data_IF_838455079302
#
_entry.id   IF_838455079302
#
_cell.length_a   1.000
_cell.length_b   1.000
_cell.length_c   1.000
_cell.angle_alpha   90.00
_cell.angle_beta   90.00
_cell.angle_gamma   90.00
#
_symmetry.space_group_name_H-M   'P 1'
#
loop_
_entity.id
_entity.type
_entity.pdbx_description
1 polymer ?
#
# COMPACT_ATOMS: atom_id res chain seq x y z
N UNK A 1 44.85 58.28 -16.39
CA UNK A 1 43.54 58.38 -16.96
C UNK A 1 43.75 56.68 -17.06
N UNK A 2 42.45 56.29 -17.44
CA UNK A 2 41.96 54.98 -17.13
C UNK A 2 41.38 53.92 -15.86
N UNK A 3 40.10 54.54 -15.73
CA UNK A 3 39.78 53.79 -14.56
C UNK A 3 38.80 52.29 -15.25
N UNK A 4 39.41 51.22 -14.32
CA UNK A 4 38.05 50.39 -14.94
C UNK A 4 37.32 49.82 -14.31
N UNK A 5 35.92 49.74 -14.32
CA UNK A 5 34.52 49.46 -13.43
C UNK A 5 34.55 47.97 -13.77
N UNK A 6 34.79 47.28 -12.66
CA UNK A 6 34.27 45.66 -12.39
C UNK A 6 33.16 45.79 -11.68
N UNK A 7 31.99 45.42 -12.26
CA UNK A 7 30.62 45.22 -11.75
C UNK A 7 31.16 43.65 -11.48
N UNK A 8 30.58 43.13 -10.39
CA UNK A 8 30.35 41.39 -10.06
C UNK A 8 29.07 41.89 -9.25
N UNK A 9 28.34 40.35 -9.85
CA UNK A 9 26.99 40.22 -9.96
C UNK A 9 26.53 40.06 -8.01
N UNK A 10 25.59 40.73 -7.21
CA UNK A 10 24.74 40.17 -6.35
C UNK A 10 24.29 38.92 -6.73
N UNK A 11 24.70 37.66 -6.03
CA UNK A 11 23.69 36.07 -6.20
C UNK A 11 23.22 36.13 -4.56
N UNK A 12 21.88 36.59 -5.05
CA UNK A 12 20.82 36.26 -3.84
C UNK A 12 20.69 34.80 -3.36
N UNK A 13 21.64 34.15 -2.31
CA UNK A 13 21.74 32.53 -1.84
C UNK A 13 20.09 32.89 -1.54
N UNK A 14 18.54 32.38 -1.97
CA UNK A 14 17.70 31.93 -1.52
C UNK A 14 17.89 30.36 -1.04
N UNK A 15 18.19 30.07 -0.10
CA UNK A 15 17.99 28.85 0.50
C UNK A 15 16.57 28.69 0.87
N UNK A 16 16.23 27.42 -0.41
CA UNK A 16 15.17 27.06 -0.12
C UNK A 16 15.41 25.25 0.28
N UNK A 17 15.37 25.32 2.02
CA UNK A 17 14.98 24.21 2.61
C UNK A 17 13.97 23.87 2.09
N UNK A 18 13.25 22.59 1.73
CA UNK A 18 12.21 21.83 1.26
C UNK A 18 11.72 21.28 3.41
N UNK A 19 10.82 21.94 3.28
CA UNK A 19 10.08 21.58 4.65
C UNK A 19 9.53 20.21 4.33
N UNK A 20 10.38 19.12 4.98
CA UNK A 20 9.66 17.82 5.26
C UNK A 20 8.10 18.03 6.02
N UNK A 21 7.15 17.91 5.35
CA UNK A 21 5.92 17.88 6.28
C UNK A 21 5.80 16.73 6.88
N UNK A 22 6.16 16.31 8.34
CA UNK A 22 5.85 15.43 9.28
C UNK A 22 4.65 15.66 9.45
N UNK A 23 4.04 15.00 9.60
CA UNK A 23 2.47 14.86 10.60
C UNK A 23 2.83 15.02 11.73
N UNK A 24 2.77 15.94 12.31
CA UNK A 24 3.75 16.29 13.46
C UNK A 24 2.87 15.73 14.52
N UNK A 25 3.52 15.17 15.57
CA UNK A 25 2.97 14.90 16.86
C UNK A 25 2.85 16.05 17.48
N UNK A 26 1.58 15.92 18.42
CA UNK A 26 1.15 17.36 18.62
C UNK A 26 0.23 16.93 19.99
N UNK A 27 0.24 17.93 20.64
CA UNK A 27 -0.68 17.84 22.08
C UNK A 27 -2.09 18.17 21.76
N UNK A 28 -3.03 17.52 21.58
CA UNK A 28 -4.39 17.33 21.23
C UNK A 28 -5.33 18.14 23.22
N UNK A 29 -6.25 18.73 22.96
CA UNK A 29 -6.69 18.85 24.50
C UNK A 29 -8.23 19.07 24.44
N UNK A 30 -8.40 18.10 25.54
CA UNK A 30 -10.16 18.03 25.48
C UNK A 30 -10.67 19.36 25.90
N UNK A 31 -12.26 19.33 25.80
CA UNK A 31 -12.90 20.30 26.14
C UNK A 31 -12.81 20.28 28.09
N UNK A 32 -12.92 19.41 28.21
CA UNK A 32 -12.43 19.17 29.93
C UNK A 32 -11.52 19.84 30.15
N UNK A 33 -10.16 20.01 29.77
CA UNK A 33 -8.84 20.60 29.53
C UNK A 33 -7.69 19.46 29.73
N UNK A 34 -8.03 17.91 29.51
CA UNK A 34 -7.41 16.77 29.75
C UNK A 34 -5.69 17.22 28.10
N UNK A 35 -5.00 16.72 28.36
CA UNK A 35 -3.63 16.95 27.29
C UNK A 35 -3.46 15.41 26.91
N UNK A 36 -3.40 15.42 25.82
CA UNK A 36 -3.00 14.24 25.42
C UNK A 36 -1.73 14.35 23.97
N UNK A 37 -0.64 14.01 24.22
CA UNK A 37 0.47 13.77 22.98
C UNK A 37 -0.19 12.40 22.37
N UNK A 38 -0.34 12.85 21.02
CA UNK A 38 -0.47 11.84 19.92
C UNK A 38 -0.36 12.41 18.51
N UNK A 39 -0.73 11.49 17.77
CA UNK A 39 -0.31 11.68 16.24
C UNK A 39 -2.38 11.54 15.41
N UNK A 40 -2.31 12.47 14.70
CA UNK A 40 -3.55 12.38 14.36
C UNK A 40 -3.52 10.92 13.35
N UNK A 41 -4.24 10.00 13.29
CA UNK A 41 -4.11 8.88 12.50
C UNK A 41 -5.28 8.79 11.54
N UNK A 42 -6.74 9.18 12.08
CA UNK A 42 -7.81 9.43 11.02
C UNK A 42 -8.85 9.99 11.78
N UNK A 43 -9.95 10.58 10.90
CA UNK A 43 -10.77 11.52 11.33
C UNK A 43 -11.99 11.33 10.38
N UNK A 44 -13.34 10.64 11.08
CA UNK A 44 -14.58 9.93 10.26
C UNK A 44 -15.61 10.64 10.80
N UNK A 45 -15.69 12.02 10.19
CA UNK A 45 -17.45 12.51 10.63
C UNK A 45 -16.95 13.42 12.11
N UNK A 46 -17.38 13.21 12.95
CA UNK A 46 -17.28 13.11 14.30
C UNK A 46 -16.21 12.54 15.43
N UNK A 47 -15.87 11.58 14.76
CA UNK A 47 -14.91 10.33 15.65
C UNK A 47 -13.43 10.73 15.10
N UNK A 48 -12.58 11.23 16.31
CA UNK A 48 -10.96 10.97 15.52
C UNK A 48 -10.18 9.76 16.70
N UNK A 49 -9.41 9.26 15.47
CA UNK A 49 -8.30 8.15 16.16
C UNK A 49 -6.96 8.83 15.81
N UNK A 50 -6.78 9.07 17.29
CA UNK A 50 -5.13 9.37 17.81
C UNK A 50 -4.27 8.10 18.16
N UNK A 51 -2.83 8.44 17.55
CA UNK A 51 -2.13 7.36 17.98
C UNK A 51 -0.92 7.51 19.10
N UNK A 52 -1.00 7.58 20.47
CA UNK A 52 -0.23 7.22 21.41
C UNK A 52 1.34 7.37 21.18
N UNK A 53 2.48 7.93 21.91
CA UNK A 53 3.59 7.38 21.96
C UNK A 53 4.09 6.29 21.91
N UNK A 54 3.09 5.48 22.82
CA UNK A 54 3.02 4.07 23.54
C UNK A 54 2.74 2.63 22.51
N UNK A 55 2.33 3.23 21.19
CA UNK A 55 1.59 2.98 20.16
C UNK A 55 0.22 2.66 20.41
N UNK A 56 -0.85 2.75 21.46
CA UNK A 56 -1.93 2.80 22.19
C UNK A 56 -2.48 3.89 20.75
N UNK A 57 -3.89 3.21 20.80
CA UNK A 57 -5.15 4.15 19.62
C UNK A 57 -5.93 4.49 20.12
N UNK A 58 -6.48 5.59 20.52
CA UNK A 58 -7.82 6.24 21.23
C UNK A 58 -8.94 6.91 20.28
N UNK A 59 -9.87 6.66 20.57
CA UNK A 59 -10.81 7.44 19.69
C UNK A 59 -11.86 8.07 20.54
N UNK A 60 -11.68 9.42 20.24
CA UNK A 60 -11.93 10.80 20.84
C UNK A 60 -13.00 11.54 20.00
N UNK A 61 -14.50 12.42 20.20
CA UNK A 61 -15.04 12.74 19.16
C UNK A 61 -14.72 14.70 19.18
N UNK A 62 -14.18 14.57 17.79
CA UNK A 62 -14.28 15.67 17.57
C UNK A 62 -15.02 16.80 18.27
N UNK A 63 -15.60 17.06 18.81
CA UNK A 63 -16.98 17.82 19.43
C UNK A 63 -16.20 17.90 20.64
N UNK A 64 -15.38 16.77 21.37
CA UNK A 64 -15.34 16.88 22.39
C UNK A 64 -13.67 17.61 22.78
N UNK A 65 -13.16 17.61 21.79
CA UNK A 65 -11.77 18.62 21.64
C UNK A 65 -12.13 19.85 22.10
N UNK A 66 -10.64 20.70 22.16
CA UNK A 66 -10.52 22.25 22.41
C UNK A 66 -10.88 22.92 21.01
N UNK A 67 -11.72 24.08 21.12
CA UNK A 67 -12.03 24.60 19.45
C UNK A 67 -10.74 25.17 18.92
N UNK A 68 -9.07 25.25 19.45
CA UNK A 68 -8.56 25.04 18.54
C UNK A 68 -7.89 23.74 17.74
N UNK A 69 -8.38 22.79 18.48
CA UNK A 69 -7.86 21.42 17.95
C UNK A 69 -9.16 21.06 16.96
N UNK A 70 -10.11 21.41 17.25
CA UNK A 70 -11.62 21.05 16.18
C UNK A 70 -10.83 22.47 14.88
N UNK A 71 -10.58 23.20 14.89
CA UNK A 71 -10.52 24.72 14.25
C UNK A 71 -9.03 23.62 13.13
N UNK A 72 -8.13 22.85 13.70
CA UNK A 72 -6.69 22.51 12.99
C UNK A 72 -7.63 21.04 12.27
N UNK A 73 -8.37 20.36 12.98
CA UNK A 73 -9.15 19.16 12.33
C UNK A 73 -9.54 19.68 10.73
N UNK A 74 -10.46 21.17 11.24
CA UNK A 74 -11.12 21.60 9.85
C UNK A 74 -10.41 22.48 9.50
N UNK A 75 -9.18 22.53 9.42
CA UNK A 75 -7.86 23.01 8.88
C UNK A 75 -7.26 21.43 7.47
N UNK A 76 -7.37 20.94 8.52
CA UNK A 76 -6.94 19.29 7.67
C UNK A 76 -8.32 19.00 6.71
N UNK A 77 -9.31 19.34 6.86
CA UNK A 77 -10.56 19.01 6.10
C UNK A 77 -10.24 20.29 4.83
N UNK A 78 -9.89 21.33 5.01
CA UNK A 78 -9.83 22.19 3.65
C UNK A 78 -8.29 21.82 2.60
N UNK A 79 -7.22 21.11 3.25
CA UNK A 79 -6.89 19.93 2.08
C UNK A 79 -7.11 18.65 1.75
N UNK A 80 -8.39 18.36 2.06
CA UNK A 80 -9.01 17.51 2.05
C UNK A 80 -9.51 17.64 0.59
N UNK A 81 -9.13 17.25 -0.50
CA UNK A 81 -10.03 17.23 -1.98
C UNK A 81 -11.64 16.57 -1.68
N UNK A 82 -12.29 17.67 -2.99
CA UNK A 82 -13.34 17.29 -2.92
C UNK A 82 -13.47 16.25 -2.76
N UNK A 83 -14.47 15.54 -2.25
CA UNK A 83 -14.93 14.07 -2.46
C UNK A 83 -16.22 13.26 -3.14
N UNK A 84 -16.15 12.49 -4.28
CA UNK A 84 -17.54 11.99 -4.80
C UNK A 84 -18.03 11.26 -4.04
N UNK A 85 -19.27 11.13 -3.22
CA UNK A 85 -20.00 10.15 -3.01
C UNK A 85 -19.42 8.45 -3.27
N UNK A 86 -19.02 7.44 -2.61
CA UNK A 86 -19.29 6.62 -2.94
C UNK A 86 -21.13 5.85 -3.39
N UNK A 87 -20.69 4.39 -3.54
CA UNK A 87 -21.78 3.90 -3.39
C UNK A 87 -21.71 2.17 -1.91
N UNK A 88 -22.60 1.63 -2.44
CA UNK A 88 -22.48 0.56 -1.73
C UNK A 88 -21.40 -0.33 -1.98
N UNK A 89 -21.27 -0.28 -3.69
CA UNK A 89 -20.75 -1.43 -4.19
C UNK A 89 -19.33 -0.32 -4.60
N UNK A 90 -19.01 0.39 -4.34
CA UNK A 90 -17.68 1.43 -4.56
C UNK A 90 -17.05 2.21 -3.79
N UNK A 91 -16.11 2.09 -3.10
CA UNK A 91 -15.44 3.27 -2.03
C UNK A 91 -15.01 4.38 -2.54
N UNK A 92 -15.82 5.92 -2.36
CA UNK A 92 -15.19 6.97 -2.66
C UNK A 92 -14.41 7.58 -3.42
N UNK A 93 -14.13 8.41 -3.96
CA UNK A 93 -13.39 9.30 -4.79
C UNK A 93 -12.57 10.24 -4.73
N UNK A 94 -11.50 10.84 -4.45
CA UNK A 94 -10.83 12.04 -5.11
C UNK A 94 -12.37 12.80 -6.11
N UNK A 95 -12.43 13.96 -6.17
CA UNK A 95 -12.84 14.78 -6.68
C UNK A 95 -12.25 15.06 -8.27
N UNK A 96 -11.26 16.07 -6.98
CA UNK A 96 -10.18 16.86 -7.89
C UNK A 96 -8.72 16.30 -7.00
N UNK A 97 -7.67 16.63 -7.79
CA UNK A 97 -6.14 16.84 -7.30
C UNK A 97 -5.60 15.76 -8.38
N UNK A 98 -4.21 14.94 -7.93
CA UNK A 98 -3.40 14.02 -8.92
C UNK A 98 -4.06 12.66 -8.79
N UNK A 99 -4.73 12.62 -7.41
CA UNK A 99 -5.62 11.66 -6.94
C UNK A 99 -7.32 10.78 -7.61
N UNK A 100 -7.70 12.12 -8.61
CA UNK A 100 -8.65 12.40 -8.86
C UNK A 100 -9.29 11.05 -9.65
N UNK A 101 -10.69 10.56 -9.03
CA UNK A 101 -10.53 9.21 -9.85
C UNK A 101 -10.47 8.05 -8.57
N UNK A 102 -9.57 8.25 -7.57
CA UNK A 102 -8.75 7.05 -6.50
C UNK A 102 -9.62 7.16 -5.47
N UNK A 103 -9.67 6.25 -4.73
CA UNK A 103 -9.79 6.13 -3.33
C UNK A 103 -8.86 7.11 -2.43
N UNK A 104 -7.55 6.39 -2.90
CA UNK A 104 -6.41 7.42 -2.24
C UNK A 104 -5.31 6.95 -3.00
N UNK A 105 -4.60 8.35 -2.80
CA UNK A 105 -2.93 8.53 -3.61
C UNK A 105 -2.17 8.88 -2.47
N UNK A 106 -1.01 7.87 -2.61
CA UNK A 106 0.36 8.06 -1.64
C UNK A 106 1.45 8.32 -2.91
N UNK A 107 2.13 9.21 -2.46
CA UNK A 107 3.19 9.73 -3.10
C UNK A 107 4.58 9.91 -1.78
N UNK A 108 4.91 8.79 -1.91
CA UNK A 108 6.34 8.83 -1.33
C UNK A 108 7.68 9.31 -2.18
N UNK A 109 9.15 9.27 -1.71
CA UNK A 109 10.28 9.47 -2.51
C UNK A 109 10.21 8.76 -3.49
N UNK A 110 10.19 7.23 -3.30
CA UNK A 110 10.66 6.29 -4.20
C UNK A 110 9.42 5.00 -4.78
N UNK A 111 8.24 6.00 -4.64
CA UNK A 111 7.37 5.15 -5.23
C UNK A 111 6.08 6.13 -4.88
N UNK A 112 5.06 6.17 -5.61
CA UNK A 112 3.73 6.34 -5.58
C UNK A 112 2.24 5.08 -5.81
N UNK A 113 1.53 5.26 -4.66
CA UNK A 113 0.81 4.19 -4.59
C UNK A 113 -0.77 4.82 -4.95
N UNK A 114 -1.34 3.96 -5.79
CA UNK A 114 -2.58 4.18 -6.00
C UNK A 114 -3.59 3.42 -5.48
N UNK A 115 -4.80 3.19 -4.83
CA UNK A 115 -5.75 2.52 -4.12
C UNK A 115 -7.23 2.94 -4.62
N UNK A 116 -7.87 2.17 -5.53
CA UNK A 116 -8.68 2.59 -6.72
C UNK A 116 -9.82 2.48 -5.89
N UNK A 117 -11.44 2.34 -6.71
CA UNK A 117 -12.76 2.66 -6.26
C UNK A 117 -13.12 1.35 -5.64
N UNK A 118 -12.06 0.02 -6.48
CA UNK A 118 -12.93 -1.08 -5.77
C UNK A 118 -11.72 -1.89 -4.97
N UNK A 119 -11.00 -1.23 -4.08
CA UNK A 119 -9.80 -1.48 -2.80
C UNK A 119 -9.16 -2.19 -3.60
N UNK A 120 -8.54 -1.89 -5.03
CA UNK A 120 -7.36 -2.65 -5.37
C UNK A 120 -6.14 -1.55 -5.34
N UNK A 121 -5.35 -2.06 -4.67
CA UNK A 121 -3.90 -1.30 -4.77
C UNK A 121 -2.73 -1.39 -6.56
N UNK A 122 -2.72 -0.07 -6.64
CA UNK A 122 -1.53 -0.47 -7.27
C UNK A 122 0.37 0.68 -7.00
N UNK A 123 1.06 -0.06 -7.12
CA UNK A 123 2.46 0.80 -7.09
C UNK A 123 3.57 0.66 -8.81
N UNK A 124 3.59 2.01 -8.11
CA UNK A 124 4.37 2.56 -9.14
C UNK A 124 6.13 2.93 -8.46
N UNK A 125 6.78 2.70 -9.23
CA UNK A 125 8.34 2.87 -8.67
C UNK A 125 8.41 4.52 -9.04
N UNK A 126 9.24 5.28 -8.59
CA UNK A 126 9.52 6.61 -9.38
C UNK A 126 11.15 6.14 -9.69
N UNK A 127 11.19 6.01 -10.86
CA UNK A 127 12.66 6.11 -11.59
C UNK A 127 13.11 7.24 -12.13
N UNK A 128 14.38 8.38 -11.61
CA UNK A 128 15.05 9.54 -12.01
C UNK A 128 13.80 10.66 -11.98
N UNK A 129 12.94 10.75 -11.01
CA UNK A 129 12.24 11.72 -10.29
C UNK A 129 10.97 11.77 -11.40
N UNK A 130 10.50 10.70 -12.12
CA UNK A 130 10.08 10.00 -12.85
C UNK A 130 8.88 8.82 -12.01
N UNK A 131 7.51 8.78 -12.19
CA UNK A 131 6.73 7.78 -12.34
C UNK A 131 6.69 7.22 -12.88
N UNK A 132 7.82 5.59 -12.78
CA UNK A 132 7.04 4.21 -13.93
C UNK A 132 5.85 4.25 -14.35
N UNK A 133 5.32 4.49 -15.14
CA UNK A 133 3.81 4.21 -15.66
C UNK A 133 3.98 3.12 -16.25
N UNK A 134 4.60 2.38 -16.76
CA UNK A 134 5.01 1.59 -17.70
C UNK A 134 5.30 0.20 -16.47
N UNK A 135 5.46 0.69 -15.26
CA UNK A 135 5.43 -1.11 -14.75
C UNK A 135 4.80 -0.40 -13.54
N UNK A 136 4.31 -1.82 -12.83
CA UNK A 136 3.97 -1.83 -11.47
C UNK A 136 3.34 -2.88 -10.95
N UNK A 137 2.98 -2.59 -9.82
CA UNK A 137 2.48 -4.39 -9.27
C UNK A 137 1.05 -4.07 -8.58
N UNK A 138 0.55 -4.54 -9.12
CA UNK A 138 -1.01 -4.74 -8.41
C UNK A 138 -1.53 -5.42 -7.19
N UNK A 139 -1.97 -5.30 -6.21
CA UNK A 139 -2.10 -6.08 -5.08
C UNK A 139 -3.71 -5.63 -4.98
N UNK A 140 -4.20 -7.43 -4.99
CA UNK A 140 -5.54 -7.56 -4.61
C UNK A 140 -5.81 -8.44 -3.67
N UNK A 141 -6.60 -8.77 -3.07
CA UNK A 141 -7.36 -9.19 -2.03
C UNK A 141 -8.08 -10.77 -2.75
N UNK A 142 -7.11 -11.72 -3.08
CA UNK A 142 -7.68 -12.58 -3.78
C UNK A 142 -8.60 -13.98 -3.30
N UNK A 143 -10.11 -14.14 -3.05
CA UNK A 143 -10.55 -14.96 -2.61
C UNK A 143 -11.17 -15.83 -3.85
N UNK A 144 -11.33 -17.00 -3.55
CA UNK A 144 -11.89 -17.55 -4.36
C UNK A 144 -12.22 -19.19 -4.34
N UNK A 145 -13.18 -19.94 -4.81
CA UNK A 145 -13.22 -21.29 -4.72
C UNK A 145 -12.98 -21.88 -5.72
N UNK A 146 -11.67 -23.35 -5.25
CA UNK A 146 -11.67 -23.83 -6.15
C UNK A 146 -12.01 -25.04 -6.37
N UNK A 147 -12.72 -25.31 -7.70
CA UNK A 147 -13.30 -26.40 -8.02
C UNK A 147 -12.22 -27.45 -9.02
N UNK A 148 -12.36 -28.60 -9.35
CA UNK A 148 -11.28 -29.66 -10.01
C UNK A 148 -10.84 -28.86 -10.87
N UNK A 149 -11.54 -28.22 -12.23
CA UNK A 149 -10.84 -27.51 -13.34
C UNK A 149 -11.28 -25.53 -13.50
N UNK A 150 -12.13 -25.57 -12.58
CA UNK A 150 -12.51 -24.08 -12.51
C UNK A 150 -12.41 -23.42 -11.46
N UNK A 151 -12.03 -21.72 -11.48
CA UNK A 151 -11.79 -21.03 -10.33
C UNK A 151 -12.94 -19.48 -10.23
N UNK A 152 -13.64 -19.79 -9.51
CA UNK A 152 -14.63 -18.74 -9.41
C UNK A 152 -14.12 -17.72 -8.15
N UNK A 153 -13.79 -16.06 -8.84
CA UNK A 153 -13.52 -15.10 -7.77
C UNK A 153 -14.51 -14.31 -7.54
N UNK A 154 -14.11 -14.41 -6.56
CA UNK A 154 -14.67 -13.33 -5.48
C UNK A 154 -14.42 -12.07 -5.74
N UNK A 155 -14.71 -11.10 -6.44
CA UNK A 155 -14.39 -9.74 -6.38
C UNK A 155 -15.41 -8.85 -5.09
N UNK A 156 -15.05 -7.47 -4.57
CA UNK A 156 -16.27 -6.85 -3.87
C UNK A 156 -17.47 -6.31 -4.48
N UNK A 157 -18.46 -6.57 -4.12
CA UNK A 157 -19.63 -6.53 -4.17
C UNK A 157 -20.14 -4.97 -3.57
N UNK A 158 -19.54 -5.51 -2.32
CA UNK A 158 -20.52 -4.03 -1.71
C UNK A 158 -18.69 -3.88 -0.51
N UNK A 159 -18.89 -2.44 0.08
CA UNK A 159 -18.44 -2.22 1.11
C UNK A 159 -19.10 -1.08 2.05
N UNK A 160 -18.70 -1.78 3.48
CA UNK A 160 -19.33 -1.42 4.78
C UNK A 160 -18.98 -0.04 5.68
N UNK A 161 -17.65 -0.93 5.57
CA UNK A 161 -17.20 0.41 6.70
C UNK A 161 -15.83 1.09 6.01
N UNK A 162 -15.34 2.34 5.78
CA UNK A 162 -14.20 2.74 4.87
C UNK A 162 -14.20 4.32 5.49
N UNK A 163 -13.03 4.77 5.68
CA UNK A 163 -12.53 6.13 5.09
C UNK A 163 -12.89 7.19 4.52
N UNK A 164 -12.73 8.24 4.49
CA UNK A 164 -12.77 9.46 3.40
C UNK A 164 -11.75 9.24 2.64
N UNK A 165 -11.66 9.56 1.48
CA UNK A 165 -11.19 9.17 0.36
C UNK A 165 -9.68 10.60 0.66
N UNK A 166 -9.03 10.22 0.54
CA UNK A 166 -7.43 11.05 0.82
C UNK A 166 -6.05 11.19 -0.13
N UNK A 167 -5.90 12.17 -0.29
CA UNK A 167 -4.40 12.17 -0.74
C UNK A 167 -3.21 12.10 0.60
N UNK A 168 -2.20 11.14 0.16
CA UNK A 168 -1.33 11.31 1.16
C UNK A 168 -1.57 10.57 2.45
N UNK A 169 -2.42 9.67 2.70
CA UNK A 169 -2.65 8.62 4.12
C UNK A 169 -1.88 8.14 4.56
N UNK A 170 -1.48 8.10 5.75
CA UNK A 170 -0.75 7.12 6.31
C UNK A 170 -0.94 5.63 6.37
N UNK A 171 -2.62 5.17 6.37
CA UNK A 171 -3.10 4.28 6.07
C UNK A 171 -4.80 3.97 5.64
N UNK A 172 -4.78 3.10 4.67
CA UNK A 172 -6.26 3.20 4.46
C UNK A 172 -6.81 1.74 4.98
N UNK A 173 -8.14 1.77 5.11
CA UNK A 173 -8.46 0.52 5.66
C UNK A 173 -10.06 0.76 5.54
N UNK A 174 -10.68 -0.21 5.15
CA UNK A 174 -12.29 -0.50 4.48
C UNK A 174 -12.09 -1.85 4.47
N UNK A 175 -13.64 -2.51 4.98
CA UNK A 175 -14.19 -3.63 4.90
C UNK A 175 -15.11 -3.58 4.03
N UNK A 176 -15.35 -4.67 3.67
CA UNK A 176 -16.18 -4.79 2.22
C UNK A 176 -16.74 -6.72 1.85
N UNK A 177 -17.85 -6.60 1.33
CA UNK A 177 -18.18 -7.99 0.92
C UNK A 177 -18.21 -8.58 0.09
N UNK A 178 -17.41 -9.50 -0.27
CA UNK A 178 -17.11 -10.29 -1.52
C UNK A 178 -18.38 -11.03 -1.78
N UNK A 179 -18.93 -11.15 -3.26
CA UNK A 179 -18.94 -12.21 -4.29
C UNK A 179 -18.89 -13.77 -3.08
N UNK A 180 -20.61 -14.43 -3.24
CA UNK A 180 -20.42 -15.18 -2.69
C UNK A 180 -19.97 -15.21 -0.67
N UNK A 181 -20.32 -13.94 -0.62
CA UNK A 181 -20.71 -13.65 0.71
C UNK A 181 -19.91 -13.14 1.69
N UNK A 182 -18.41 -13.67 1.44
CA UNK A 182 -17.60 -13.40 2.65
C UNK A 182 -17.16 -12.15 2.68
N UNK A 183 -17.11 -11.68 3.80
CA UNK A 183 -17.02 -10.04 4.56
C UNK A 183 -15.28 -9.74 4.58
N UNK A 184 -14.34 -9.38 4.68
CA UNK A 184 -12.86 -9.03 4.52
C UNK A 184 -12.58 -7.68 4.97
N UNK A 185 -11.99 -7.47 5.90
CA UNK A 185 -11.05 -6.12 6.25
C UNK A 185 -9.39 -6.17 5.50
N UNK A 186 -9.69 -4.94 5.11
CA UNK A 186 -8.34 -4.93 4.65
C UNK A 186 -7.52 -3.51 5.26
N UNK A 187 -6.48 -3.63 4.63
CA UNK A 187 -5.50 -2.35 5.56
C UNK A 187 -4.28 -2.85 4.84
N UNK A 188 -4.09 -1.47 4.13
CA UNK A 188 -2.92 -0.73 3.41
C UNK A 188 -2.18 0.62 3.79
N UNK A 189 -0.69 0.25 4.65
CA UNK A 189 -0.17 1.64 5.28
C UNK A 189 0.82 1.55 4.30
N UNK A 190 1.21 3.05 4.39
CA UNK A 190 2.26 3.93 3.89
C UNK A 190 2.94 4.46 4.33
N UNK A 191 4.25 4.27 4.27
CA UNK A 191 5.65 5.14 4.96
C UNK A 191 6.37 5.40 3.63
N UNK A 192 7.41 6.36 3.73
CA UNK A 192 7.96 7.16 2.54
C UNK A 192 8.75 6.22 1.80
N UNK A 193 8.97 5.02 2.30
CA UNK A 193 9.77 4.05 1.40
C UNK A 193 9.10 2.58 1.26
N UNK A 194 8.28 2.36 1.81
CA UNK A 194 7.93 0.91 2.18
C UNK A 194 6.00 1.03 1.94
N UNK A 195 5.52 0.43 1.56
CA UNK A 195 3.91 -0.12 1.87
C UNK A 195 3.72 -1.45 2.64
N UNK A 196 2.74 -1.17 3.44
CA UNK A 196 2.12 -2.86 4.14
C UNK A 196 0.67 -2.69 3.53
N UNK A 197 0.63 -4.43 3.54
CA UNK A 197 -0.52 -4.54 3.17
C UNK A 197 -0.95 -6.13 3.91
N UNK A 198 -2.18 -6.22 4.50
CA UNK A 198 -2.62 -6.85 4.85
C UNK A 198 -4.24 -7.51 5.00
N UNK A 199 -4.71 -8.68 4.97
CA UNK A 199 -6.23 -8.56 5.30
C UNK A 199 -6.89 -9.77 6.32
N UNK A 200 -8.08 -10.15 6.51
CA UNK A 200 -8.65 -10.84 7.60
C UNK A 200 -10.34 -11.11 6.78
N UNK A 201 -10.43 -12.15 6.60
CA UNK A 201 -12.02 -12.53 6.69
C UNK A 201 -12.87 -11.91 7.60
N UNK A 202 -14.16 -12.17 7.83
CA UNK A 202 -14.69 -12.06 9.05
C UNK A 202 -14.88 -13.57 9.81
N UNK A 203 -13.98 -13.46 11.27
CA UNK A 203 -14.45 -14.35 11.90
C UNK A 203 -16.09 -15.22 12.46
N UNK A 204 -16.98 -14.43 12.28
CA UNK A 204 -18.35 -15.11 12.68
C UNK A 204 -19.21 -15.57 11.57
N UNK A 205 -18.61 -15.30 10.40
CA UNK A 205 -19.24 -16.02 8.90
C UNK A 205 -18.32 -17.81 9.02
N UNK A 206 -19.27 -19.03 8.78
CA UNK A 206 -19.12 -19.86 8.52
C UNK A 206 -18.27 -20.14 7.84
N UNK A 207 -16.76 -19.52 7.66
CA UNK A 207 -15.90 -20.16 6.54
C UNK A 207 -15.64 -21.51 6.49
N UNK A 208 -16.22 -21.98 6.47
CA UNK A 208 -15.74 -23.59 6.77
C UNK A 208 -16.93 -24.21 6.45
N UNK A 209 -17.68 -24.53 5.26
CA UNK A 209 -18.40 -25.07 4.42
C UNK A 209 -17.79 -25.91 3.27
N UNK A 210 -16.97 -25.03 2.63
CA UNK A 210 -16.15 -25.05 1.25
C UNK A 210 -14.57 -25.67 1.46
N UNK A 211 -14.46 -27.15 1.96
CA UNK A 211 -12.65 -27.24 1.58
C UNK A 211 -12.02 -26.72 0.35
N UNK A 212 -12.76 -26.03 -0.26
CA UNK A 212 -12.11 -25.86 -1.61
C UNK A 212 -11.66 -23.85 -1.70
N UNK A 213 -12.05 -23.32 -0.63
CA UNK A 213 -12.20 -21.79 -0.95
C UNK A 213 -10.36 -21.44 -0.29
N UNK A 214 -10.12 -20.55 -0.72
CA UNK A 214 -8.71 -19.98 -1.09
C UNK A 214 -8.73 -18.67 -0.61
N UNK A 215 -7.90 -18.21 0.38
CA UNK A 215 -7.92 -16.93 0.84
C UNK A 215 -6.50 -16.50 0.64
N UNK A 216 -5.83 -15.47 -0.01
CA UNK A 216 -4.59 -14.51 0.10
C UNK A 216 -4.70 -13.40 -0.61
N UNK A 217 -3.59 -13.08 -0.11
CA UNK A 217 -3.51 -11.29 -0.99
C UNK A 217 -2.04 -11.84 -1.98
N UNK A 218 -2.55 -11.28 -3.41
CA UNK A 218 -2.00 -11.36 -4.46
C UNK A 218 -1.27 -10.01 -4.97
N UNK A 219 0.34 -10.23 -4.94
CA UNK A 219 1.27 -9.34 -5.12
C UNK A 219 1.38 -9.65 -6.82
N UNK A 220 0.68 -9.38 -7.55
CA UNK A 220 1.08 -9.10 -9.06
C UNK A 220 2.17 -8.28 -9.72
N UNK A 221 2.86 -8.91 -10.19
CA UNK A 221 4.51 -8.57 -10.89
C UNK A 221 4.43 -8.94 -11.68
N UNK A 222 3.97 -7.57 -12.30
CA UNK A 222 3.77 -7.88 -14.28
C UNK A 222 2.61 -7.45 -14.73
N UNK A 223 2.86 -7.84 -16.17
CA UNK A 223 1.48 -7.82 -16.94
C UNK A 223 1.37 -6.26 -17.88
N UNK A 224 2.74 -5.52 -18.09
CA UNK A 224 2.52 -4.26 -18.72
C UNK A 224 2.83 -4.80 -20.29
N UNK A 225 1.93 -4.10 -20.99
CA UNK A 225 1.86 -4.66 -22.21
C UNK A 225 3.21 -4.22 -22.57
N UNK A 226 3.99 -3.13 -22.47
CA UNK A 226 5.12 -2.42 -22.80
C UNK A 226 6.18 -2.68 -22.27
N UNK A 227 6.67 -3.72 -21.29
CA UNK A 227 7.83 -4.41 -21.22
C UNK A 227 8.38 -4.91 -21.88
N UNK A 228 9.48 -3.81 -22.57
CA UNK A 228 11.03 -4.75 -22.78
C UNK A 228 11.14 -6.10 -22.19
N UNK A 229 10.88 -7.00 -22.87
CA UNK A 229 10.95 -8.60 -22.36
C UNK A 229 11.90 -9.39 -23.80
N UNK A 230 13.07 -8.13 -24.20
CA UNK A 230 14.63 -8.87 -24.67
C UNK A 230 14.97 -9.96 -24.07
N UNK A 231 15.91 -10.82 -24.62
CA UNK A 231 16.81 -11.08 -23.79
C UNK A 231 17.80 -10.43 -22.94
N UNK A 232 18.49 -9.15 -23.45
CA UNK A 232 19.26 -8.83 -23.04
C UNK A 232 18.94 -7.21 -22.10
N UNK A 233 17.56 -6.56 -22.35
CA UNK A 233 16.57 -6.70 -20.69
C UNK A 233 16.32 -7.45 -19.64
N UNK A 234 15.81 -8.43 -19.88
CA UNK A 234 15.50 -9.90 -18.89
C UNK A 234 16.86 -10.48 -17.62
N UNK A 235 18.03 -10.41 -18.80
CA UNK A 235 19.15 -11.21 -17.62
C UNK A 235 19.51 -9.63 -17.55
N UNK A 236 19.05 -8.86 -17.14
CA UNK A 236 19.64 -7.83 -16.14
C UNK A 236 18.15 -7.80 -14.86
N UNK A 237 17.11 -8.38 -15.14
CA UNK A 237 16.33 -8.28 -14.61
C UNK A 237 16.14 -9.62 -13.10
N UNK A 238 16.08 -9.87 -12.02
CA UNK A 238 16.78 -11.11 -11.20
C UNK A 238 15.58 -11.02 -10.10
N UNK A 239 15.31 -11.97 -9.18
CA UNK A 239 14.61 -12.62 -8.53
C UNK A 239 15.38 -12.95 -7.28
N UNK A 240 15.27 -12.59 -6.01
CA UNK A 240 16.20 -13.79 -4.38
C UNK A 240 15.25 -13.59 -3.75
N UNK A 241 15.52 -15.02 -3.52
CA UNK A 241 14.37 -15.96 -2.21
C UNK A 241 15.04 -15.84 -1.37
N UNK A 242 14.48 -15.87 -0.15
CA UNK A 242 14.98 -16.12 1.30
C UNK A 242 13.96 -17.47 1.56
N UNK A 243 14.33 -18.56 1.62
CA UNK A 243 13.29 -19.72 2.03
C UNK A 243 12.75 -19.78 3.20
N UNK A 244 11.80 -20.23 3.92
CA UNK A 244 11.25 -20.60 5.42
C UNK A 244 12.47 -21.07 6.21
N UNK A 245 13.57 -22.38 5.34
CA UNK A 245 14.49 -22.65 6.00
C UNK A 245 15.37 -22.31 6.22
N UNK A 246 15.40 -20.98 5.64
CA UNK A 246 17.13 -19.77 5.31
C UNK A 246 17.88 -20.09 3.79
N UNK A 247 17.71 -21.26 3.59
CA UNK A 247 18.15 -21.43 2.20
C UNK A 247 17.87 -20.18 1.11
N UNK A 248 18.99 -19.72 0.77
CA UNK A 248 18.64 -18.38 -0.40
C UNK A 248 18.89 -19.09 -2.25
N UNK A 249 18.01 -18.53 -3.04
CA UNK A 249 17.80 -18.81 -4.46
C UNK A 249 17.88 -17.63 -4.88
N UNK A 250 18.74 -17.69 -6.04
CA UNK A 250 18.69 -16.76 -6.78
C UNK A 250 18.58 -16.84 -8.69
N UNK A 251 17.39 -16.03 -8.83
CA UNK A 251 16.79 -16.17 -10.33
C UNK A 251 17.01 -15.23 -11.03
N UNK A 252 17.25 -15.27 -12.45
CA UNK A 252 17.43 -14.71 -13.33
C UNK A 252 16.17 -14.71 -14.26
N UNK A 253 15.35 -13.54 -14.43
CA UNK A 253 13.73 -13.60 -15.08
C UNK A 253 14.11 -13.99 -16.77
N UNK A 254 15.39 -14.10 -17.08
CA UNK A 254 15.43 -14.93 -18.77
C UNK A 254 15.03 -16.46 -19.08
N UNK A 255 16.35 -17.18 -17.39
CA UNK A 255 17.04 -18.23 -17.43
C UNK A 255 15.95 -19.35 -16.67
N UNK A 256 15.35 -18.85 -15.52
CA UNK A 256 14.35 -19.27 -14.89
C UNK A 256 12.57 -19.84 -15.31
N UNK A 257 12.55 -21.44 -15.80
CA UNK A 257 11.07 -21.10 -16.30
C UNK A 257 10.19 -21.50 -14.41
N UNK A 258 10.84 -21.34 -13.74
CA UNK A 258 9.68 -21.61 -12.39
C UNK A 258 10.14 -21.32 -11.19
N UNK A 259 9.56 -20.06 -10.58
CA UNK A 259 9.98 -20.08 -9.22
C UNK A 259 9.01 -21.12 -8.04
N UNK A 260 9.67 -21.95 -7.43
CA UNK A 260 9.13 -22.42 -6.51
C UNK A 260 9.35 -22.65 -5.26
N UNK A 261 8.45 -23.18 -4.05
CA UNK A 261 9.10 -23.38 -2.25
C UNK A 261 8.44 -21.94 -1.75
N UNK A 262 8.53 -22.13 -0.66
CA UNK A 262 7.67 -21.35 0.41
C UNK A 262 8.58 -19.77 0.64
N UNK A 263 8.85 -18.70 0.67
CA UNK A 263 9.58 -17.64 1.01
C UNK A 263 9.34 -17.02 2.22
N UNK A 264 10.26 -16.53 3.19
CA UNK A 264 9.96 -15.16 4.12
C UNK A 264 10.47 -14.07 3.63
N UNK A 265 11.68 -14.07 2.52
CA UNK A 265 11.56 -12.56 2.02
C UNK A 265 11.47 -13.27 0.55
N UNK A 266 11.01 -12.30 -0.74
CA UNK A 266 11.65 -12.07 -2.04
C UNK A 266 12.20 -10.64 -1.85
N UNK A 267 13.28 -10.64 -2.89
CA UNK A 267 14.05 -8.97 -3.43
C UNK A 267 13.68 -9.52 -4.88
N UNK A 268 13.73 -8.55 -5.78
CA UNK A 268 13.34 -7.89 -7.17
C UNK A 268 14.50 -6.88 -7.58
N UNK A 269 15.08 -7.07 -8.51
CA UNK A 269 15.83 -6.20 -8.95
C UNK A 269 16.24 -6.08 -10.21
N UNK A 270 15.99 -5.11 -10.81
CA UNK A 270 16.34 -4.56 -12.36
C UNK A 270 15.84 -3.19 -13.25
N UNK A 271 16.10 -3.24 -14.26
CA UNK A 271 15.94 -1.94 -15.12
C UNK A 271 15.15 -1.07 -14.42
N UNK A 272 13.69 -1.54 -14.31
CA UNK A 272 12.53 -1.23 -14.73
C UNK A 272 12.33 -0.18 -13.11
N UNK A 273 13.32 -0.51 -12.01
CA UNK A 273 13.06 0.00 -10.52
C UNK A 273 13.86 1.04 -10.50
N UNK A 274 14.83 1.42 -11.25
CA UNK A 274 16.36 1.98 -11.99
C UNK A 274 17.33 2.01 -10.72
N UNK A 275 17.61 2.87 -10.02
CA UNK A 275 18.65 2.25 -8.59
C UNK A 275 17.70 1.84 -7.40
N UNK A 276 17.05 2.06 -7.10
CA UNK A 276 15.85 1.10 -6.42
C UNK A 276 15.95 -0.66 -6.66
N UNK A 277 16.00 -1.15 -5.61
CA UNK A 277 15.35 -2.32 -5.54
C UNK A 277 14.25 -2.98 -4.49
N UNK A 278 13.20 -3.58 -5.18
CA UNK A 278 12.12 -3.96 -4.24
C UNK A 278 12.39 -5.18 -3.06
N UNK A 279 11.70 -5.45 -2.05
CA UNK A 279 11.69 -6.54 -1.46
C UNK A 279 10.61 -6.49 -0.53
N UNK A 280 10.18 -7.94 -0.64
CA UNK A 280 8.95 -8.08 -0.25
C UNK A 280 9.44 -9.00 1.04
N UNK A 281 8.70 -8.49 2.23
CA UNK A 281 9.00 -9.02 3.62
C UNK A 281 8.01 -9.35 4.71
N UNK A 282 7.41 -10.89 4.79
CA UNK A 282 6.33 -11.42 5.66
C UNK A 282 6.69 -10.66 7.41
N UNK A 283 5.49 -10.23 7.88
CA UNK A 283 5.77 -10.10 9.15
C UNK A 283 6.20 -10.96 10.13
N UNK A 284 6.49 -11.36 11.64
CA UNK A 284 6.72 -12.09 12.50
C UNK A 284 5.89 -13.56 12.70
N UNK A 285 5.03 -13.93 11.96
CA UNK A 285 4.56 -14.40 11.70
C UNK A 285 4.86 -15.69 11.28
N UNK A 286 4.94 -16.81 11.59
CA UNK A 286 5.35 -17.91 10.69
C UNK A 286 4.85 -18.89 10.41
N UNK A 287 2.92 -18.75 10.47
CA UNK A 287 1.87 -18.96 9.82
C UNK A 287 2.12 -18.51 7.98
N UNK A 288 2.51 -17.47 7.77
CA UNK A 288 2.64 -16.20 7.26
C UNK A 288 3.63 -16.85 6.04
N UNK A 289 3.28 -17.03 4.82
CA UNK A 289 4.30 -17.23 3.82
C UNK A 289 4.05 -16.66 1.95
N UNK A 290 5.15 -16.57 1.30
CA UNK A 290 4.91 -16.26 0.05
C UNK A 290 5.22 -17.47 -0.68
N UNK A 291 4.31 -17.80 -1.62
CA UNK A 291 4.81 -19.09 -2.52
C UNK A 291 4.57 -17.87 -3.61
N UNK A 292 5.45 -17.83 -4.45
CA UNK A 292 5.85 -17.52 -5.91
C UNK A 292 5.27 -17.90 -7.15
N UNK A 293 4.36 -17.53 -8.23
CA UNK A 293 3.65 -18.39 -8.95
C UNK A 293 4.22 -17.65 -10.25
N UNK A 294 4.80 -18.07 -11.36
CA UNK A 294 4.90 -17.80 -12.49
C UNK A 294 3.83 -17.65 -13.90
N UNK A 295 3.53 -17.20 -14.06
CA UNK A 295 2.70 -17.29 -15.73
C UNK A 295 3.06 -17.09 -16.80
N UNK A 296 2.79 -18.12 -17.56
CA UNK A 296 3.79 -18.21 -19.11
C UNK A 296 4.92 -18.62 -18.78
N UNK A 297 5.91 -18.94 -19.85
CA UNK A 297 7.31 -19.34 -20.09
C UNK A 297 8.02 -18.34 -19.46
N UNK A 298 7.77 -17.46 -19.56
CA UNK A 298 8.82 -15.92 -18.78
C UNK A 298 7.99 -15.21 -18.02
N UNK A 299 8.62 -14.96 -16.84
CA UNK A 299 8.17 -13.74 -16.05
C UNK A 299 7.71 -12.14 -16.28
N UNK A 300 8.57 -11.70 -17.28
CA UNK A 300 8.22 -9.96 -18.12
C UNK A 300 7.02 -10.74 -18.87
N UNK A 301 6.75 -11.50 -19.95
CA UNK A 301 5.23 -11.63 -20.87
C UNK A 301 3.92 -12.08 -20.39
N UNK A 302 4.56 -13.05 -19.22
CA UNK A 302 3.27 -13.25 -18.48
C UNK A 302 3.01 -13.32 -16.91
N UNK A 303 3.88 -12.32 -16.47
CA UNK A 303 3.79 -11.81 -15.25
C UNK A 303 4.04 -12.99 -13.84
N UNK A 304 4.17 -12.52 -12.63
CA UNK A 304 4.30 -13.91 -11.75
C UNK A 304 3.74 -12.73 -10.66
N UNK A 305 3.12 -13.83 -9.79
CA UNK A 305 2.37 -13.48 -8.36
C UNK A 305 3.30 -14.21 -7.58
N UNK A 306 3.56 -12.98 -6.35
CA UNK A 306 3.99 -13.45 -5.21
C UNK A 306 2.21 -13.57 -3.90
N UNK A 307 2.54 -14.70 -3.89
CA UNK A 307 0.82 -14.96 -3.06
C UNK A 307 1.24 -14.98 -1.61
N UNK A 308 0.84 -13.99 -0.76
CA UNK A 308 0.78 -14.34 0.55
C UNK A 308 -0.04 -15.11 1.11
N UNK A 309 0.07 -15.98 1.66
CA UNK A 309 -0.68 -17.29 2.52
C UNK A 309 -0.93 -17.22 3.70
N UNK A 310 -2.36 -17.06 3.95
CA UNK A 310 -2.67 -17.22 5.36
C UNK A 310 -3.37 -18.44 5.85
N UNK A 311 -2.55 -19.38 6.38
CA UNK A 311 -3.96 -20.78 7.06
C UNK A 311 -4.75 -20.37 7.71
N UNK A 312 -4.85 -19.37 8.23
CA UNK A 312 -6.09 -18.96 8.88
C UNK A 312 -6.53 -17.62 8.65
N UNK A 313 -7.55 -17.49 7.49
CA UNK A 313 -7.86 -15.72 7.37
C UNK A 313 -8.33 -15.11 8.47
N UNK A 314 -9.11 -15.92 9.50
CA UNK A 314 -9.93 -14.75 10.70
C UNK A 314 -8.38 -13.64 11.71
N UNK A 315 -7.83 -14.17 11.82
CA UNK A 315 -6.92 -13.79 12.73
C UNK A 315 -6.81 -12.10 12.29
N UNK A 316 -6.31 -11.88 13.91
CA UNK A 316 -6.51 -10.15 13.70
C UNK A 316 -5.05 -9.76 13.99
N UNK A 317 -4.44 -10.58 14.10
CA UNK A 317 -2.65 -10.09 14.39
C UNK A 317 -1.61 -9.40 12.90
N UNK A 318 -2.59 -8.49 12.80
CA UNK A 318 -2.16 -7.10 11.83
C UNK A 318 -0.37 -7.16 11.62
N UNK A 319 -0.18 -6.78 12.81
CA UNK A 319 1.20 -6.33 12.64
C UNK A 319 2.34 -7.81 12.68
N UNK A 320 2.18 -9.07 12.89
CA UNK A 320 2.55 -10.27 12.68
C UNK A 320 2.20 -10.89 11.34
N UNK A 321 1.30 -10.42 10.85
CA UNK A 321 1.20 -10.98 9.58
C UNK A 321 1.33 -10.51 8.39
N UNK A 322 1.39 -9.04 8.41
CA UNK A 322 1.31 -7.99 7.46
C UNK A 322 2.80 -8.29 6.51
N UNK A 323 2.42 -8.00 5.11
CA UNK A 323 3.59 -7.46 3.97
C UNK A 323 3.98 -6.65 4.17
N UNK A 324 5.74 -6.42 4.41
CA UNK A 324 6.31 -5.32 3.66
C UNK A 324 6.45 -5.42 2.59
N UNK A 325 6.44 -4.20 1.49
CA UNK A 325 7.30 -3.94 0.64
C UNK A 325 7.82 -2.85 0.40
N UNK A 326 9.26 -2.82 0.79
CA UNK A 326 10.32 -1.68 1.25
C UNK A 326 10.72 -1.20 -0.57
N UNK A 327 10.95 -0.13 -1.28
CA UNK A 327 11.73 0.12 -2.57
C UNK A 327 12.85 1.24 -1.68
N UNK A 328 13.57 0.96 -2.08
CA UNK A 328 15.19 1.13 -1.59
C UNK A 328 16.43 1.05 -2.71
#
# INVERSE_FOLDING_TARGET
MKTNQVVVLSAIFCGLWPWIAVAAERQWTSKAGTKVEAELIQQNGDVVTLKMQNGREIQVKASDLSEADQAFLEGQKSQTAEVVSGSQKRLPVLASGEGKGLYALYRGDDYVARVSKSGSMKIHPIVDGKVNEKWFISIDVDIYEQQANDREKFWFESFEDYAQAAENPSQVRFVGTRRGGTTCEVIYGFEKNAVTTWFRADPSQELQSKDNMVYRVRHFVGKTTDMDASEKFSKRCRVKQEMIDGNKRKYNFWETLKFGGESKEIEIDGPMLGKHKMVFKRGGSESVKFSPYQYGESPLSGGFAIYMYKPDPTTKDHDAEKVTITIK
#
